data_IF_615666644424
#
_entry.id   IF_615666644424
#
_cell.length_a   1.000
_cell.length_b   1.000
_cell.length_c   1.000
_cell.angle_alpha   90.00
_cell.angle_beta   90.00
_cell.angle_gamma   90.00
#
_symmetry.space_group_name_H-M   'P 1'
#
loop_
_entity.id
_entity.type
_entity.pdbx_description
1 polymer ?
#
# COMPACT_ATOMS: atom_id res chain seq x y z
N UNK A 1 -15.95 13.85 -22.88
CA UNK A 1 -14.55 13.47 -22.37
C UNK A 1 -14.64 13.68 -20.66
N UNK A 2 -14.63 12.87 -19.74
CA UNK A 2 -14.16 12.45 -18.25
C UNK A 2 -13.09 13.35 -17.95
N UNK A 3 -12.92 14.40 -17.50
CA UNK A 3 -11.74 15.34 -17.13
C UNK A 3 -10.92 14.40 -15.62
N UNK A 4 -10.06 13.86 -15.90
CA UNK A 4 -9.88 13.66 -14.59
C UNK A 4 -8.76 14.32 -13.82
N UNK A 5 -9.48 14.98 -12.68
CA UNK A 5 -8.71 15.87 -12.19
C UNK A 5 -7.08 15.61 -11.50
N UNK A 6 -6.36 16.25 -11.47
CA UNK A 6 -4.84 16.66 -11.57
C UNK A 6 -4.60 16.16 -9.87
N UNK A 7 -5.35 16.17 -9.21
CA UNK A 7 -5.00 15.11 -7.75
C UNK A 7 -5.59 14.04 -7.35
N UNK A 8 -6.00 13.54 -8.15
CA UNK A 8 -6.34 11.97 -8.40
C UNK A 8 -5.51 11.14 -7.77
N UNK A 9 -4.11 11.94 -9.10
CA UNK A 9 -2.63 10.32 -8.49
C UNK A 9 -2.07 10.49 -7.27
N UNK A 10 -1.94 12.09 -6.94
CA UNK A 10 -1.38 12.25 -5.35
C UNK A 10 -2.18 11.39 -4.19
N UNK A 11 -3.56 11.32 -4.36
CA UNK A 11 -4.66 11.05 -3.38
C UNK A 11 -4.69 9.27 -3.96
N UNK A 12 -4.44 9.07 -4.98
CA UNK A 12 -4.45 7.39 -5.39
C UNK A 12 -2.98 6.89 -4.35
N UNK A 13 -1.90 7.57 -4.77
CA UNK A 13 -0.30 7.31 -4.45
C UNK A 13 -0.51 7.11 -2.58
N UNK A 14 -0.98 8.05 -2.17
CA UNK A 14 -1.21 8.36 -0.95
C UNK A 14 -2.42 7.51 0.11
N UNK A 15 -3.39 6.85 -0.92
CA UNK A 15 -4.13 6.01 -0.26
C UNK A 15 -3.37 4.43 -0.24
N UNK A 16 -2.74 4.31 -1.13
CA UNK A 16 -2.30 2.76 -1.52
C UNK A 16 -0.82 3.03 -0.41
N UNK A 17 -0.22 3.78 -0.08
CA UNK A 17 0.44 3.55 1.29
C UNK A 17 0.13 3.63 2.13
N UNK A 18 -0.60 4.52 2.28
CA UNK A 18 -1.56 4.04 3.93
C UNK A 18 -1.70 2.47 4.12
N UNK A 19 -2.44 2.12 3.15
CA UNK A 19 -2.65 0.81 3.03
C UNK A 19 -1.76 0.13 2.81
N UNK A 20 -0.59 0.00 1.79
CA UNK A 20 0.75 -0.65 2.89
C UNK A 20 0.89 -0.52 3.91
N UNK A 21 1.18 0.41 4.45
CA UNK A 21 1.11 0.84 5.76
C UNK A 21 0.81 -0.15 6.90
N UNK A 22 -0.79 -0.68 6.71
CA UNK A 22 -1.89 -1.08 7.40
C UNK A 22 -1.06 -2.34 7.12
N UNK A 23 -1.14 -2.78 5.99
CA UNK A 23 -0.90 -4.57 5.91
C UNK A 23 0.53 -4.63 5.83
N UNK A 24 1.73 -3.85 6.16
CA UNK A 24 3.03 -3.93 6.68
C UNK A 24 2.63 -4.56 8.11
N UNK A 25 2.02 -3.57 8.79
CA UNK A 25 1.80 -3.93 10.72
C UNK A 25 0.82 -4.93 10.53
N UNK A 26 -0.07 -5.34 9.47
CA UNK A 26 -1.22 -6.38 10.34
C UNK A 26 -0.27 -7.88 10.08
N UNK A 27 0.53 -8.21 8.83
CA UNK A 27 1.65 -8.79 8.67
C UNK A 27 2.76 -9.39 9.46
N UNK A 28 3.20 -8.05 10.30
CA UNK A 28 4.20 -8.30 11.00
C UNK A 28 3.32 -8.63 12.45
N UNK A 29 2.24 -8.40 12.75
CA UNK A 29 1.32 -8.92 13.92
C UNK A 29 0.61 -10.29 13.13
N UNK A 30 0.53 -10.88 12.52
CA UNK A 30 -0.18 -12.03 11.99
C UNK A 30 1.32 -12.92 12.39
N UNK A 31 2.04 -12.57 11.79
CA UNK A 31 3.69 -13.17 11.79
C UNK A 31 4.00 -13.85 13.29
N UNK A 32 4.12 -12.52 14.30
CA UNK A 32 4.33 -12.53 15.99
C UNK A 32 3.54 -13.57 16.56
N UNK A 33 2.01 -13.40 16.10
CA UNK A 33 0.74 -14.34 16.34
C UNK A 33 1.20 -15.44 15.98
N UNK A 34 1.80 -16.14 15.12
CA UNK A 34 2.34 -17.51 14.48
C UNK A 34 3.15 -18.02 15.23
N UNK A 35 4.21 -17.11 15.39
CA UNK A 35 5.57 -17.37 15.87
C UNK A 35 5.59 -17.40 17.74
N UNK A 36 4.46 -16.98 18.30
CA UNK A 36 3.95 -17.38 19.74
C UNK A 36 5.47 -16.06 20.70
N UNK A 37 5.75 -14.96 20.26
CA UNK A 37 6.56 -13.80 20.41
C UNK A 37 5.46 -13.13 21.52
N UNK A 38 6.36 -13.12 22.27
CA UNK A 38 5.81 -12.02 23.90
C UNK A 38 5.20 -11.00 24.11
N UNK A 39 4.26 -10.56 23.93
CA UNK A 39 4.24 -9.00 23.68
C UNK A 39 5.07 -7.83 23.96
N UNK A 40 5.83 -8.33 25.17
CA UNK A 40 7.62 -7.82 25.42
C UNK A 40 8.65 -7.44 23.95
N UNK A 41 8.16 -8.59 23.87
CA UNK A 41 9.28 -8.65 22.54
C UNK A 41 8.76 -8.38 21.19
N UNK A 42 7.87 -7.61 20.83
CA UNK A 42 7.06 -7.44 19.53
C UNK A 42 7.72 -6.14 19.00
N UNK A 43 8.38 -6.09 17.67
CA UNK A 43 8.80 -5.32 17.04
C UNK A 43 7.54 -4.30 16.44
N UNK A 44 8.24 -3.15 15.67
CA UNK A 44 7.52 -1.94 14.82
C UNK A 44 7.91 -1.95 13.79
N UNK A 45 6.28 -1.05 13.39
CA UNK A 45 6.89 -1.12 11.38
C UNK A 45 7.28 0.72 11.51
N UNK A 46 8.66 0.79 11.00
CA UNK A 46 9.04 2.58 10.36
C UNK A 46 7.93 2.85 9.70
N UNK A 47 7.04 3.28 9.59
CA UNK A 47 6.47 3.75 8.57
C UNK A 47 6.74 5.43 7.92
N UNK A 48 7.01 6.24 8.80
CA UNK A 48 7.36 7.80 8.28
C UNK A 48 8.15 8.10 7.69
N UNK A 49 9.32 7.38 7.25
CA UNK A 49 10.31 7.91 6.25
C UNK A 49 9.68 7.60 5.05
N UNK A 50 8.36 6.39 4.78
CA UNK A 50 8.24 6.24 3.67
C UNK A 50 6.77 6.60 3.32
N UNK A 51 5.90 6.69 4.32
CA UNK A 51 4.91 7.41 3.68
C UNK A 51 4.88 8.63 2.89
N UNK A 52 5.58 9.44 3.04
CA UNK A 52 5.48 10.53 2.40
C UNK A 52 6.61 10.97 1.17
N UNK A 53 7.69 10.07 1.59
CA UNK A 53 8.88 9.89 0.42
C UNK A 53 8.22 9.53 -1.17
N UNK A 54 7.53 8.28 -0.77
CA UNK A 54 7.63 7.71 -2.07
C UNK A 54 6.16 8.31 -2.59
N UNK A 55 5.13 8.31 -2.33
CA UNK A 55 3.90 8.86 -3.03
C UNK A 55 4.49 10.13 -3.87
N UNK A 56 5.62 11.17 -3.22
CA UNK A 56 5.53 12.20 -3.71
C UNK A 56 6.68 11.85 -4.73
N UNK A 57 8.25 10.78 -4.20
CA UNK A 57 8.65 10.24 -5.58
C UNK A 57 7.96 9.90 -6.60
N UNK A 58 6.85 8.98 -6.97
CA UNK A 58 5.97 8.11 -7.58
C UNK A 58 4.95 9.26 -8.77
N UNK A 59 4.74 10.37 -7.49
CA UNK A 59 4.25 11.27 -8.60
C UNK A 59 5.07 12.32 -9.26
N UNK A 60 6.10 12.34 -8.98
CA UNK A 60 7.16 13.31 -10.11
C UNK A 60 7.50 12.95 -11.09
N UNK A 61 7.80 11.71 -10.85
CA UNK A 61 8.40 10.20 -11.41
C UNK A 61 7.23 10.58 -12.56
N UNK A 62 6.08 10.11 -12.47
CA UNK A 62 5.03 10.28 -13.23
C UNK A 62 4.57 11.35 -14.35
N UNK A 63 4.76 12.63 -13.09
CA UNK A 63 4.74 13.99 -14.07
C UNK A 63 5.93 14.04 -14.53
N UNK A 64 7.43 13.94 -14.69
CA UNK A 64 8.42 13.73 -15.34
C UNK A 64 8.53 12.91 -16.62
N UNK A 65 7.61 11.60 -16.63
CA UNK A 65 7.03 10.78 -17.81
C UNK A 65 6.42 11.69 -18.76
N UNK A 66 5.30 12.36 -17.84
CA UNK A 66 4.10 12.85 -18.92
C UNK A 66 4.63 14.15 -19.44
N UNK A 67 5.87 14.47 -19.49
CA UNK A 67 6.44 15.78 -20.34
C UNK A 67 6.97 15.04 -21.64
N UNK A 68 7.79 14.43 -21.41
CA UNK A 68 8.32 13.47 -22.07
C UNK A 68 7.94 12.67 -23.40
N UNK A 69 6.68 11.96 -22.69
CA UNK A 69 6.35 10.98 -23.62
C UNK A 69 4.44 10.30 -23.50
N UNK A 70 4.41 12.27 -23.82
CA UNK A 70 2.57 12.17 -23.21
C UNK A 70 2.08 11.57 -21.80
N UNK A 71 0.89 11.58 -21.40
CA UNK A 71 0.44 11.51 -20.77
C UNK A 71 0.64 9.66 -20.07
N UNK A 72 1.25 9.20 -20.83
CA UNK A 72 0.71 7.73 -19.96
C UNK A 72 1.75 7.73 -19.02
N UNK A 73 2.55 8.17 -18.61
CA UNK A 73 3.95 8.44 -16.65
C UNK A 73 2.59 8.15 -15.82
N UNK A 74 1.73 9.00 -15.73
CA UNK A 74 0.62 9.06 -14.95
C UNK A 74 -0.64 7.53 -15.12
N UNK A 75 -0.87 7.14 -16.23
CA UNK A 75 -1.78 6.54 -16.33
C UNK A 75 -1.16 5.21 -16.10
N UNK A 76 0.51 4.59 -16.06
CA UNK A 76 0.75 3.38 -15.67
C UNK A 76 1.33 3.69 -14.12
N UNK A 77 1.59 4.77 -14.00
CA UNK A 77 1.97 4.64 -12.69
C UNK A 77 0.39 4.55 -11.52
N UNK A 78 -0.42 4.83 -12.07
CA UNK A 78 -1.65 4.90 -11.46
C UNK A 78 -2.05 3.48 -11.29
N UNK A 79 -2.32 2.78 -12.86
CA UNK A 79 -2.57 1.22 -12.76
C UNK A 79 -2.03 0.34 -11.98
N UNK A 80 -0.38 0.55 -12.02
CA UNK A 80 0.54 -0.37 -10.99
C UNK A 80 0.23 0.10 -9.96
N UNK A 81 -0.59 1.03 -9.18
CA UNK A 81 -1.07 0.83 -7.64
C UNK A 81 -1.99 0.93 -7.31
N UNK A 82 -2.75 0.80 -8.62
CA UNK A 82 -3.81 0.20 -8.14
C UNK A 82 -4.16 -1.18 -8.40
N UNK A 83 -3.26 -1.91 -9.03
CA UNK A 83 -2.88 -3.24 -8.84
C UNK A 83 -2.29 -3.72 -7.75
N UNK A 84 -1.46 -3.39 -7.09
CA UNK A 84 -0.81 -2.92 -5.78
C UNK A 84 -1.79 -2.77 -4.70
N UNK A 85 -2.92 -2.31 -4.73
CA UNK A 85 -3.34 -2.29 -3.78
C UNK A 85 -4.91 -3.38 -3.68
N UNK A 86 -4.86 -3.68 -4.69
CA UNK A 86 -5.80 -4.76 -5.21
C UNK A 86 -5.38 -6.17 -4.37
N UNK A 87 -4.03 -6.08 -4.75
CA UNK A 87 -3.40 -7.05 -4.13
C UNK A 87 -3.07 -7.75 -2.99
N UNK A 88 -2.68 -5.95 -2.31
CA UNK A 88 -2.62 -5.88 -0.49
C UNK A 88 -4.18 -5.95 -0.15
N UNK A 89 -5.53 -5.92 -0.25
CA UNK A 89 -6.42 -6.08 0.05
C UNK A 89 -6.45 -7.49 0.18
N UNK A 90 -6.46 -8.25 -0.89
CA UNK A 90 -6.64 -9.75 -1.20
C UNK A 90 -5.82 -10.62 -0.29
N UNK A 91 -4.61 -10.10 0.03
CA UNK A 91 -3.72 -10.34 1.11
C UNK A 91 -4.21 -10.49 2.57
N UNK A 92 -4.77 -9.29 2.81
CA UNK A 92 -5.23 -9.12 4.06
C UNK A 92 -6.60 -9.86 4.61
N UNK A 93 -7.54 -9.42 3.28
CA UNK A 93 -9.01 -10.18 3.85
C UNK A 93 -8.10 -11.82 3.61
N UNK A 94 -7.72 -12.21 3.52
CA UNK A 94 -6.80 -13.66 2.60
C UNK A 94 -6.42 -14.16 4.59
N UNK A 95 -5.84 -13.47 5.29
CA UNK A 95 -5.04 -13.55 5.89
C UNK A 95 -5.99 -13.10 7.56
N UNK A 96 -6.97 -12.43 6.82
CA UNK A 96 -7.52 -12.35 8.54
C UNK A 96 -9.03 -13.51 8.50
N UNK A 97 -9.12 -13.82 7.17
CA UNK A 97 -10.12 -15.30 7.47
C UNK A 97 -9.39 -16.59 8.00
N UNK A 98 -7.58 -16.40 7.33
CA UNK A 98 -7.14 -17.44 8.44
C UNK A 98 -6.88 -17.69 10.04
N UNK A 99 -6.98 -16.36 9.92
CA UNK A 99 -6.67 -15.97 11.94
C UNK A 99 -8.27 -16.19 12.48
N UNK A 100 -9.17 -15.65 11.97
CA UNK A 100 -11.01 -15.69 12.58
C UNK A 100 -11.12 -17.49 12.19
N UNK A 101 -10.24 -18.50 11.47
CA UNK A 101 -10.54 -20.21 11.67
C UNK A 101 -10.04 -20.50 12.68
N UNK A 102 -8.64 -20.17 12.79
CA UNK A 102 -7.69 -20.71 14.36
C UNK A 102 -8.15 -20.24 15.64
N UNK A 103 -9.27 -19.29 15.93
CA UNK A 103 -9.68 -19.18 16.92
C UNK A 103 -11.21 -20.26 17.34
N UNK A 104 -11.38 -20.19 16.24
CA UNK A 104 -12.89 -21.09 16.48
C UNK A 104 -12.39 -22.59 16.67
N UNK A 105 -11.17 -23.11 16.24
CA UNK A 105 -10.77 -24.71 17.22
C UNK A 105 -9.97 -24.67 17.83
#
# INVERSE_FOLDING_TARGET
>A
MITIPYWWLPVLLFAVWSLWAFAAVAELRAKEAREGVAKEQRGGVSVVPVLPLFPLGFWGAAALVDVWAAPWGTVVIGALHLLLALAMVFTLVRDLRYCLRRERT
#
